data_IF_847616771007
#
_entry.id   IF_847616771007
#
_cell.length_a   1.000
_cell.length_b   1.000
_cell.length_c   1.000
_cell.angle_alpha   90.00
_cell.angle_beta   90.00
_cell.angle_gamma   90.00
#
_symmetry.space_group_name_H-M   'P 1'
#
loop_
_entity.id
_entity.type
_entity.pdbx_description
1 polymer ?
#
# COMPACT_ATOMS: atom_id res chain seq x y z
N UNK A 1 -27.30 -27.92 -24.71
CA UNK A 1 -27.75 -26.58 -24.29
C UNK A 1 -26.62 -25.50 -24.32
N UNK A 2 -26.70 -24.45 -24.90
CA UNK A 2 -25.75 -23.28 -25.16
C UNK A 2 -26.45 -22.53 -24.20
N UNK A 3 -25.47 -21.62 -23.01
CA UNK A 3 -25.87 -20.96 -21.73
C UNK A 3 -25.15 -19.38 -22.40
N UNK A 4 -26.29 -18.55 -22.68
CA UNK A 4 -26.31 -17.69 -23.34
C UNK A 4 -26.18 -16.26 -22.42
N UNK A 5 -24.89 -15.99 -22.88
CA UNK A 5 -24.08 -15.12 -21.42
C UNK A 5 -24.13 -13.56 -22.40
N UNK A 6 -24.73 -12.93 -21.05
CA UNK A 6 -24.72 -11.04 -22.10
C UNK A 6 -23.80 -10.60 -21.37
N UNK A 7 -22.99 -10.42 -22.47
CA UNK A 7 -21.72 -10.04 -22.60
C UNK A 7 -21.69 -8.65 -22.03
N UNK A 8 -22.77 -7.50 -22.22
CA UNK A 8 -23.33 -6.39 -21.93
C UNK A 8 -22.65 -6.12 -20.49
N UNK A 9 -23.84 -7.33 -19.87
CA UNK A 9 -23.45 -7.47 -18.41
C UNK A 9 -22.05 -7.58 -17.69
N UNK A 10 -21.43 -8.56 -18.32
CA UNK A 10 -20.36 -9.07 -17.62
C UNK A 10 -19.12 -7.75 -17.74
N UNK A 11 -19.44 -7.11 -19.18
CA UNK A 11 -18.22 -6.08 -19.23
C UNK A 11 -18.61 -4.91 -17.94
N UNK A 12 -19.61 -4.58 -18.00
CA UNK A 12 -20.63 -3.81 -16.67
C UNK A 12 -19.82 -4.20 -15.23
N UNK A 13 -19.51 -5.78 -15.18
CA UNK A 13 -19.36 -5.97 -13.55
C UNK A 13 -18.19 -5.94 -13.72
N UNK A 14 -17.43 -6.05 -14.74
CA UNK A 14 -15.51 -6.32 -15.25
C UNK A 14 -15.50 -4.64 -14.64
N UNK A 15 -16.20 -3.68 -15.19
CA UNK A 15 -15.70 -2.26 -15.43
C UNK A 15 -16.17 -1.83 -13.77
N UNK A 16 -17.10 -2.24 -13.13
CA UNK A 16 -17.06 -1.91 -11.51
C UNK A 16 -16.06 -2.91 -10.73
N UNK A 17 -15.89 -3.84 -10.65
CA UNK A 17 -15.06 -4.49 -10.32
C UNK A 17 -13.40 -3.98 -10.24
N UNK A 18 -13.25 -3.37 -11.14
CA UNK A 18 -11.89 -2.33 -11.66
C UNK A 18 -11.96 -0.98 -10.50
N UNK A 19 -13.06 -0.51 -10.61
CA UNK A 19 -13.21 0.59 -10.16
C UNK A 19 -13.44 0.49 -8.24
N UNK A 20 -13.96 -0.73 -7.87
CA UNK A 20 -13.75 -1.09 -6.48
C UNK A 20 -12.43 -1.36 -6.33
N UNK A 21 -11.54 -2.33 -6.91
CA UNK A 21 -10.43 -2.20 -6.41
C UNK A 21 -9.08 -0.85 -6.32
N UNK A 22 -9.05 -0.10 -7.48
CA UNK A 22 -8.76 1.27 -7.21
C UNK A 22 -9.45 1.77 -5.95
N UNK A 23 -10.37 1.74 -5.59
CA UNK A 23 -11.32 2.65 -4.28
C UNK A 23 -10.99 2.01 -3.43
N UNK A 24 -10.61 0.79 -3.16
CA UNK A 24 -10.15 0.22 -2.07
C UNK A 24 -8.22 0.44 -2.05
N UNK A 25 -7.40 0.90 -2.92
CA UNK A 25 -6.39 1.10 -3.48
C UNK A 25 -6.05 2.14 -2.72
N UNK A 26 -7.03 3.18 -3.35
CA UNK A 26 -7.48 4.58 -2.81
C UNK A 26 -7.72 4.63 -0.72
N UNK A 27 -8.49 3.81 -0.95
CA UNK A 27 -8.93 3.76 0.82
C UNK A 27 -7.96 3.60 1.49
N UNK A 28 -6.57 2.45 1.36
CA UNK A 28 -5.54 2.54 2.04
C UNK A 28 -4.99 3.26 1.99
N UNK A 29 -4.46 4.19 0.91
CA UNK A 29 -3.48 5.45 0.74
C UNK A 29 -3.50 6.13 1.11
N UNK A 30 -5.04 6.67 0.94
CA UNK A 30 -5.59 8.43 1.17
C UNK A 30 -6.51 8.43 2.18
N UNK A 31 -7.52 7.16 2.66
CA UNK A 31 -8.47 6.99 3.86
C UNK A 31 -8.13 7.01 5.18
N UNK A 32 -6.36 6.70 5.64
CA UNK A 32 -6.17 7.28 6.93
C UNK A 32 -5.86 8.83 7.11
N UNK A 33 -6.48 9.45 8.51
CA UNK A 33 -6.56 10.38 8.67
C UNK A 33 -5.07 10.90 8.78
N UNK A 34 -5.11 12.40 8.31
CA UNK A 34 -3.35 13.35 8.47
C UNK A 34 -2.75 12.89 9.82
N UNK A 35 -3.38 12.85 10.61
CA UNK A 35 -2.76 12.40 12.52
C UNK A 35 -2.03 11.19 12.41
N UNK A 36 -2.76 10.31 12.05
CA UNK A 36 -2.46 8.88 11.78
C UNK A 36 -1.79 8.35 10.86
N UNK A 37 -1.18 9.21 10.00
CA UNK A 37 -0.32 9.38 8.99
C UNK A 37 1.25 9.78 9.53
N UNK A 38 0.69 10.91 9.87
CA UNK A 38 1.95 12.10 10.65
C UNK A 38 2.43 11.40 11.64
N UNK A 39 1.78 10.24 12.76
CA UNK A 39 2.24 9.61 13.65
C UNK A 39 3.75 8.46 13.55
N UNK A 40 2.79 7.85 12.72
CA UNK A 40 3.29 6.83 12.20
C UNK A 40 4.67 6.59 11.19
N UNK A 41 4.64 7.99 10.28
CA UNK A 41 6.34 8.69 10.09
C UNK A 41 6.80 9.04 10.63
N UNK A 42 6.52 10.02 12.36
CA UNK A 42 7.27 9.96 13.06
C UNK A 42 7.87 8.71 13.72
N UNK A 43 7.03 7.87 14.30
CA UNK A 43 7.67 6.71 14.82
C UNK A 43 8.67 5.95 14.14
N UNK A 44 8.47 5.99 12.32
CA UNK A 44 9.30 5.53 11.59
C UNK A 44 10.43 6.26 11.84
N UNK A 45 10.38 7.54 11.90
CA UNK A 45 11.54 8.20 11.70
C UNK A 45 12.40 8.51 13.15
N UNK A 46 11.52 8.08 14.38
CA UNK A 46 12.67 8.30 15.48
C UNK A 46 13.02 6.38 15.59
N UNK A 47 12.37 5.69 14.73
CA UNK A 47 13.12 4.13 14.71
C UNK A 47 14.53 4.59 13.39
N UNK A 48 14.32 4.57 12.49
CA UNK A 48 15.63 4.90 11.79
C UNK A 48 16.33 5.32 12.25
N UNK A 49 16.20 6.67 13.14
CA UNK A 49 16.86 7.43 13.94
C UNK A 49 17.95 6.73 14.64
N UNK A 50 17.25 5.89 15.98
CA UNK A 50 17.29 5.17 16.66
C UNK A 50 18.63 3.74 15.92
N UNK A 51 18.00 3.48 14.94
CA UNK A 51 19.11 2.27 14.16
C UNK A 51 20.51 2.82 13.40
N UNK A 52 19.92 4.04 13.13
CA UNK A 52 21.30 4.55 12.35
C UNK A 52 22.39 5.76 13.70
N UNK A 53 21.84 5.51 14.44
CA UNK A 53 22.51 6.17 15.45
C UNK A 53 23.31 5.24 16.28
N UNK A 54 22.78 3.54 16.46
CA UNK A 54 23.31 2.45 16.62
C UNK A 54 24.13 1.66 15.68
N UNK A 55 23.95 2.11 14.61
CA UNK A 55 24.76 1.31 13.35
C UNK A 55 26.20 1.42 13.46
N UNK A 56 27.01 0.56 14.27
CA UNK A 56 28.47 0.41 14.43
C UNK A 56 28.86 0.36 12.79
N UNK A 57 29.77 1.44 12.37
CA UNK A 57 30.33 1.62 11.10
C UNK A 57 31.55 0.83 11.47
N UNK A 58 31.53 -0.48 11.39
CA UNK A 58 32.41 -1.50 11.78
C UNK A 58 32.48 -2.80 11.18
N UNK A 59 32.23 -3.09 10.17
CA UNK A 59 33.01 -4.03 9.48
C UNK A 59 32.16 -3.91 8.04
N UNK A 60 33.41 -2.66 7.46
CA UNK A 60 33.53 -3.46 5.81
C UNK A 60 34.86 -4.36 6.19
N UNK A 61 34.35 -5.20 4.67
CA UNK A 61 35.23 -6.31 4.72
C UNK A 61 36.78 -5.67 4.97
N UNK A 62 37.69 -6.71 5.39
CA UNK A 62 39.26 -6.52 5.84
C UNK A 62 39.29 -6.87 4.55
N UNK A 63 40.63 -5.72 4.24
CA UNK A 63 41.68 -6.16 3.10
C UNK A 63 42.77 -6.66 3.40
#
# INVERSE_FOLDING_TARGET
MAEIVNLRQARKAKARQAKEAAAAENRAAFGRPRKTRTLAEARQAIETARHEGHRLEGSGPSE
#
